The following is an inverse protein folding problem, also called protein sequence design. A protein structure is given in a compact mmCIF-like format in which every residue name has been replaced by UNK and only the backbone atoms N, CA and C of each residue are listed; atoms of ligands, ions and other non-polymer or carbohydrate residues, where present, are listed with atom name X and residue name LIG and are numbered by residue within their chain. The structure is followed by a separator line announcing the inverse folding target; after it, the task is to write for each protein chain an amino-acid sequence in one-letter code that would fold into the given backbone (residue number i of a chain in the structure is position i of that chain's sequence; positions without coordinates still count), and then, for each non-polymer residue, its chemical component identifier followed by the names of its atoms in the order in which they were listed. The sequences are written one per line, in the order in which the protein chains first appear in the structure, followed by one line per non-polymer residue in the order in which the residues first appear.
data_IF_553983867718
#
_entry.id   IF_553983867718
#
_cell.length_a   1.000
_cell.length_b   1.000
_cell.length_c   1.000
_cell.angle_alpha   90.00
_cell.angle_beta   90.00
_cell.angle_gamma   90.00
#
_symmetry.space_group_name_H-M   'P 1'
#
loop_
_entity.id
_entity.type
_entity.pdbx_description
1 polymer ?
#
# COMPACT_ATOMS: atom_id res chain seq x y z
N UNK A 1 12.60 -20.72 -25.04
CA UNK A 1 12.42 -19.47 -24.96
C UNK A 1 12.45 -18.45 -23.54
N UNK A 2 13.47 -17.96 -22.68
CA UNK A 2 13.16 -17.68 -21.61
C UNK A 2 11.90 -16.22 -21.66
N UNK A 3 10.82 -16.25 -21.30
CA UNK A 3 9.76 -15.01 -21.21
C UNK A 3 10.48 -14.10 -20.60
N UNK A 4 10.00 -12.89 -21.29
CA UNK A 4 10.07 -11.52 -21.14
C UNK A 4 10.11 -11.22 -19.26
N UNK A 5 9.24 -11.63 -18.73
CA UNK A 5 9.10 -11.64 -17.34
C UNK A 5 10.69 -12.21 -16.39
N UNK A 6 11.16 -13.71 -16.94
CA UNK A 6 12.27 -14.22 -16.46
C UNK A 6 13.24 -13.79 -16.64
N UNK A 7 13.75 -13.14 -17.91
CA UNK A 7 14.44 -12.08 -17.75
C UNK A 7 14.59 -10.73 -16.96
N UNK A 8 13.01 -10.48 -17.01
CA UNK A 8 13.14 -8.76 -16.27
C UNK A 8 13.61 -9.54 -14.64
N UNK A 9 13.42 -10.13 -14.13
CA UNK A 9 13.94 -10.64 -12.99
C UNK A 9 15.18 -11.14 -12.41
N UNK A 10 15.88 -10.89 -13.45
CA UNK A 10 17.71 -11.38 -13.47
C UNK A 10 17.69 -9.62 -13.41
N UNK A 11 17.25 -9.15 -13.41
CA UNK A 11 17.76 -7.32 -13.48
C UNK A 11 16.95 -6.34 -12.45
N UNK A 12 15.91 -6.86 -11.86
CA UNK A 12 15.25 -5.95 -10.97
C UNK A 12 13.96 -7.34 -10.38
N UNK A 13 13.95 -6.62 -9.13
CA UNK A 13 13.17 -7.37 -8.18
C UNK A 13 11.57 -6.96 -8.69
N UNK A 14 11.17 -8.30 -9.25
CA UNK A 14 9.81 -7.83 -9.69
C UNK A 14 8.87 -7.34 -8.21
N UNK A 15 7.42 -6.90 -8.57
CA UNK A 15 6.86 -6.50 -7.59
C UNK A 15 5.17 -6.74 -8.06
N UNK A 16 4.62 -7.44 -7.43
CA UNK A 16 2.61 -7.63 -7.81
C UNK A 16 1.92 -6.24 -7.41
N UNK A 17 1.06 -5.35 -8.66
CA UNK A 17 0.90 -3.94 -8.34
C UNK A 17 -0.52 -4.89 -8.32
N UNK A 18 -1.26 -5.57 -7.47
CA UNK A 18 -2.70 -6.10 -7.54
C UNK A 18 -2.69 -6.83 -6.00
N UNK A 19 -4.41 -6.53 -5.70
CA UNK A 19 -4.94 -7.58 -4.61
C UNK A 19 -5.15 -9.01 -4.75
N UNK A 20 -5.30 -9.51 -6.41
CA UNK A 20 -5.64 -10.69 -6.94
C UNK A 20 -4.88 -11.25 -6.86
N UNK A 21 -5.08 -12.38 -5.36
CA UNK A 21 -4.03 -14.07 -5.12
C UNK A 21 -3.82 -14.75 -5.87
N UNK A 22 -5.06 -14.88 -6.60
CA UNK A 22 -4.64 -16.18 -8.28
C UNK A 22 -3.56 -15.43 -9.01
N UNK A 23 -3.22 -14.09 -9.15
CA UNK A 23 -2.13 -13.89 -9.93
C UNK A 23 -1.35 -13.73 -9.19
N UNK A 24 -0.89 -13.37 -7.99
CA UNK A 24 0.01 -13.41 -7.05
C UNK A 24 0.70 -14.88 -7.27
N UNK A 25 -0.29 -16.14 -6.98
CA UNK A 25 0.29 -17.08 -6.80
C UNK A 25 1.04 -18.04 -7.77
N UNK A 26 0.41 -17.18 -9.18
CA UNK A 26 0.33 -17.77 -10.28
C UNK A 26 1.81 -16.96 -11.27
N UNK A 27 2.21 -15.93 -10.61
CA UNK A 27 3.40 -14.54 -10.93
C UNK A 27 4.09 -14.96 -9.94
N UNK A 28 4.01 -15.35 -9.30
CA UNK A 28 5.08 -15.12 -7.82
C UNK A 28 6.25 -14.07 -7.84
N UNK A 29 5.72 -12.92 -7.63
CA UNK A 29 6.28 -11.56 -7.55
C UNK A 29 7.14 -12.07 -6.00
N UNK A 30 8.03 -10.89 -5.56
CA UNK A 30 8.73 -10.64 -4.49
C UNK A 30 8.51 -9.97 -3.17
N UNK A 31 7.53 -8.79 -4.21
CA UNK A 31 6.61 -8.09 -3.33
C UNK A 31 5.33 -8.17 -3.79
N UNK A 32 4.42 -7.78 -2.96
CA UNK A 32 3.04 -6.82 -3.35
C UNK A 32 3.05 -5.86 -3.36
N UNK A 33 2.02 -4.89 -3.88
CA UNK A 33 1.22 -3.50 -3.03
C UNK A 33 -0.27 -3.20 -3.25
N UNK A 34 -0.80 -2.92 -2.86
CA UNK A 34 -2.00 -2.08 -2.66
C UNK A 34 -2.19 -0.53 -2.54
N UNK A 35 -3.43 -0.26 -2.54
CA UNK A 35 -3.64 0.91 -2.59
C UNK A 35 -5.19 1.35 -2.49
N UNK A 36 -5.73 2.07 -2.11
CA UNK A 36 -7.42 1.96 -1.82
C UNK A 36 -8.01 1.39 -2.77
N UNK A 37 -7.95 1.76 -4.08
CA UNK A 37 -8.71 1.44 -5.23
C UNK A 37 -8.42 -0.42 -5.69
N UNK A 38 -7.31 -1.19 -5.41
CA UNK A 38 -6.82 -2.36 -5.63
C UNK A 38 -7.43 -2.87 -4.10
N UNK A 39 -7.19 -2.60 -2.90
CA UNK A 39 -8.58 -2.95 -1.99
C UNK A 39 -10.01 -2.96 -2.39
N UNK A 40 -10.53 -1.59 -2.78
CA UNK A 40 -12.04 -1.68 -2.97
C UNK A 40 -12.08 -3.19 -4.18
N UNK A 41 -11.78 -3.08 -5.20
CA UNK A 41 -11.65 -4.15 -6.39
C UNK A 41 -11.33 -5.68 -5.87
N UNK A 42 -10.48 -5.67 -4.83
CA UNK A 42 -9.85 -7.41 -4.30
C UNK A 42 -11.11 -7.78 -3.59
N UNK A 43 -11.58 -6.53 -2.89
CA UNK A 43 -13.17 -6.59 -2.01
C UNK A 43 -14.36 -7.75 -3.02
N UNK A 44 -14.29 -7.18 -3.85
CA UNK A 44 -15.77 -7.30 -4.63
C UNK A 44 -15.59 -8.52 -5.11
N UNK A 45 -13.94 -9.51 -5.30
CA UNK A 45 -14.02 -10.89 -5.90
C UNK A 45 -14.56 -11.64 -4.70
N UNK A 46 -15.02 -13.06 -5.09
CA UNK A 46 -15.85 -13.91 -4.24
C UNK A 46 -14.78 -14.51 -3.61
N UNK A 47 -14.07 -14.54 -3.33
CA UNK A 47 -12.58 -15.44 -2.16
C UNK A 47 -12.85 -14.53 -1.15
N UNK A 48 -13.16 -13.30 -1.01
CA UNK A 48 -13.19 -11.98 -0.13
C UNK A 48 -14.36 -11.35 0.72
N UNK A 49 -15.29 -12.65 0.01
CA UNK A 49 -16.96 -12.24 0.75
C UNK A 49 -16.86 -12.38 2.17
N UNK A 50 -16.34 -13.75 2.73
CA UNK A 50 -16.37 -14.63 4.26
C UNK A 50 -15.89 -13.17 4.71
N UNK A 51 -14.49 -12.58 4.19
CA UNK A 51 -13.48 -11.49 4.65
C UNK A 51 -14.60 -10.43 4.91
N UNK A 52 -15.16 -9.77 3.65
CA UNK A 52 -16.18 -9.12 4.60
C UNK A 52 -17.03 -8.92 5.23
N UNK A 53 -17.98 -10.05 5.43
CA UNK A 53 -19.03 -10.58 6.33
C UNK A 53 -18.73 -10.79 8.07
N UNK A 54 -17.48 -10.64 8.00
CA UNK A 54 -16.28 -11.06 9.06
C UNK A 54 -16.27 -9.81 9.88
N UNK A 55 -15.84 -9.12 9.19
CA UNK A 55 -15.04 -7.62 9.33
C UNK A 55 -16.80 -6.33 9.25
N UNK A 56 -17.70 -6.76 8.73
CA UNK A 56 -19.11 -6.36 9.38
C UNK A 56 -19.33 -6.40 10.53
N UNK A 57 -19.34 -7.98 10.47
CA UNK A 57 -19.38 -8.53 11.97
C UNK A 57 -18.82 -8.10 13.13
N UNK A 58 -17.89 -8.20 13.09
CA UNK A 58 -16.92 -6.99 13.99
C UNK A 58 -17.12 -5.96 13.93
N UNK A 59 -17.10 -5.08 12.86
CA UNK A 59 -17.96 -3.42 13.21
C UNK A 59 -18.90 -3.49 13.85
N UNK A 60 -20.25 -4.45 13.89
CA UNK A 60 -21.09 -4.25 14.31
C UNK A 60 -21.32 -4.30 15.95
N UNK A 61 -20.32 -4.95 16.58
CA UNK A 61 -19.83 -5.05 17.82
C UNK A 61 -19.11 -3.98 18.90
N UNK A 62 -18.79 -3.20 17.47
CA UNK A 62 -17.67 -1.87 18.49
C UNK A 62 -18.86 -0.77 18.61
N UNK A 63 -18.18 0.15 19.90
CA UNK A 63 -18.90 1.22 20.03
C UNK A 63 -18.17 2.29 19.03
N UNK A 64 -19.53 3.60 18.65
CA UNK A 64 -19.23 4.42 18.56
C UNK A 64 -19.57 5.06 17.28
N UNK A 65 -19.79 6.17 16.84
CA UNK A 65 -20.28 6.89 15.72
C UNK A 65 -20.61 5.91 14.45
N UNK A 66 -21.14 5.30 14.11
CA UNK A 66 -21.00 5.24 12.18
C UNK A 66 -20.23 4.77 11.22
N UNK A 67 -19.77 6.06 11.38
CA UNK A 67 -18.29 7.04 10.54
C UNK A 67 -16.90 6.43 10.81
N UNK A 68 -17.19 6.25 12.27
CA UNK A 68 -15.91 5.83 13.02
C UNK A 68 -15.90 4.27 13.01
N UNK A 69 -17.03 3.31 13.27
CA UNK A 69 -16.95 1.78 13.28
C UNK A 69 -16.87 1.58 11.64
N UNK A 70 -17.17 2.46 10.79
CA UNK A 70 -16.84 2.16 8.98
C UNK A 70 -15.29 2.26 9.03
N UNK A 71 -15.10 3.33 9.31
CA UNK A 71 -13.89 3.25 8.95
C UNK A 71 -12.44 2.59 9.55
N UNK A 72 -12.90 2.23 10.45
CA UNK A 72 -12.16 0.74 11.41
C UNK A 72 -12.63 -0.35 10.87
N UNK A 73 -13.79 -0.82 10.00
CA UNK A 73 -14.02 -1.79 9.10
C UNK A 73 -13.14 -1.68 7.88
N UNK A 74 -12.88 -0.74 7.37
CA UNK A 74 -12.62 -0.54 5.73
C UNK A 74 -10.64 -0.85 6.42
N UNK A 75 -10.34 -0.06 7.55
CA UNK A 75 -9.24 -0.76 7.98
C UNK A 75 -8.80 -1.61 7.99
N UNK A 76 -9.58 -2.42 9.09
CA UNK A 76 -9.45 -3.93 8.79
C UNK A 76 -9.65 -5.04 7.60
N UNK A 77 -10.23 -4.03 6.68
CA UNK A 77 -10.59 -5.02 5.54
C UNK A 77 -9.41 -4.81 4.75
N UNK A 78 -8.68 -3.65 4.82
CA UNK A 78 -7.02 -3.20 3.63
C UNK A 78 -6.19 -4.25 4.31
N UNK A 79 -5.76 -4.34 5.95
CA UNK A 79 -5.57 -5.37 6.74
C UNK A 79 -5.50 -6.75 6.24
N UNK A 80 -6.64 -7.38 5.90
CA UNK A 80 -6.75 -8.24 5.73
C UNK A 80 -6.50 -9.20 4.16
N UNK A 81 -6.52 -8.00 3.01
CA UNK A 81 -6.05 -7.99 2.12
C UNK A 81 -4.30 -8.05 1.99
N UNK A 82 -4.23 -7.58 2.81
CA UNK A 82 -2.44 -7.67 2.58
C UNK A 82 -1.83 -8.65 3.47
N UNK A 83 -2.70 -9.45 4.89
CA UNK A 83 -2.68 -10.26 5.41
C UNK A 83 -2.40 -11.49 4.52
N UNK A 84 -3.23 -11.83 3.75
CA UNK A 84 -3.27 -12.68 2.36
C UNK A 84 -2.12 -12.99 1.78
N UNK A 85 -1.84 -11.76 1.03
CA UNK A 85 -1.18 -11.55 0.22
C UNK A 85 0.34 -11.79 0.84
N UNK A 86 0.84 -10.94 1.87
CA UNK A 86 1.68 -11.92 3.01
C UNK A 86 2.07 -12.90 2.67
N UNK A 87 0.92 -13.78 3.12
CA UNK A 87 1.47 -15.43 3.28
C UNK A 87 1.86 -15.90 1.71
N UNK A 88 1.51 -15.31 0.65
CA UNK A 88 1.56 -15.93 -0.84
C UNK A 88 3.33 -15.28 -1.34
N UNK A 89 3.71 -14.41 -0.40
CA UNK A 89 4.69 -13.66 -0.96
C UNK A 89 6.20 -13.70 -0.28
N UNK A 90 7.62 -13.95 -0.33
CA UNK A 90 8.95 -13.89 0.50
C UNK A 90 9.10 -12.94 0.83
N UNK A 91 8.66 -11.83 0.07
CA UNK A 91 9.24 -10.43 0.49
C UNK A 91 7.94 -9.56 1.44
N UNK A 92 7.47 -8.01 0.74
CA UNK A 92 6.76 -7.49 1.57
C UNK A 92 5.80 -7.08 0.84
N UNK A 93 4.63 -6.32 1.84
CA UNK A 93 3.14 -5.89 1.14
C UNK A 93 3.44 -4.53 1.62
N UNK A 94 2.88 -3.52 0.72
CA UNK A 94 2.56 -2.22 0.88
C UNK A 94 0.85 -1.98 1.17
N UNK A 95 0.59 -1.70 2.27
CA UNK A 95 -0.55 -1.27 2.72
C UNK A 95 -0.40 0.15 2.81
N UNK A 96 -1.82 0.75 2.48
CA UNK A 96 -2.16 2.39 2.47
C UNK A 96 -2.67 2.96 3.32
N UNK A 97 -2.55 4.08 4.28
CA UNK A 97 -3.04 4.36 5.27
C UNK A 97 -4.02 5.24 4.41
N UNK A 98 -5.42 5.28 5.19
CA UNK A 98 -6.57 6.68 4.36
C UNK A 98 -5.92 7.93 4.11
N UNK A 99 -5.98 8.31 2.42
CA UNK A 99 -5.55 8.99 1.77
C UNK A 99 -6.17 10.20 2.48
N UNK A 100 -7.05 10.72 3.37
CA UNK A 100 -8.06 11.47 3.71
C UNK A 100 -7.13 12.30 5.34
N UNK A 101 -5.68 11.13 5.39
CA UNK A 101 -4.76 11.38 6.40
C UNK A 101 -3.49 12.57 6.21
N UNK A 102 -3.38 12.75 4.41
CA UNK A 102 -2.37 12.97 3.64
C UNK A 102 -1.52 14.32 4.17
N UNK A 103 -2.50 14.95 4.91
CA UNK A 103 -2.10 16.42 5.02
C UNK A 103 -1.69 16.77 6.61
N UNK A 104 -1.85 15.50 7.44
CA UNK A 104 -1.80 15.33 8.64
C UNK A 104 -0.65 14.48 9.29
N UNK A 105 0.33 15.12 9.67
CA UNK A 105 1.52 14.54 10.37
C UNK A 105 0.88 13.45 11.42
N UNK A 106 0.74 14.06 12.16
CA UNK A 106 0.20 13.10 13.63
C UNK A 106 -0.37 12.01 13.75
N UNK A 107 -1.66 12.40 12.70
CA UNK A 107 -2.84 11.50 12.18
C UNK A 107 -2.38 10.17 11.52
N UNK A 108 -1.22 10.68 9.93
CA UNK A 108 -0.84 9.68 9.27
C UNK A 108 0.31 8.70 10.20
N UNK A 109 1.31 9.25 10.77
CA UNK A 109 2.16 8.58 12.02
C UNK A 109 1.13 7.27 13.27
N UNK A 110 0.14 8.07 13.19
CA UNK A 110 -0.64 7.39 14.35
C UNK A 110 -1.34 6.09 13.58
N UNK A 111 -1.51 5.92 12.38
CA UNK A 111 -2.66 5.42 11.08
C UNK A 111 -1.61 4.18 11.10
N UNK A 112 -0.43 4.49 10.66
CA UNK A 112 1.03 4.11 10.31
C UNK A 112 0.92 2.91 11.46
N UNK A 113 0.94 3.60 12.95
CA UNK A 113 1.53 2.16 14.23
C UNK A 113 0.28 1.77 14.24
N UNK A 114 -1.22 2.17 14.13
CA UNK A 114 -2.02 1.17 13.88
C UNK A 114 -2.40 0.09 13.42
N UNK A 115 -2.02 0.07 12.03
CA UNK A 115 -2.05 -1.01 10.87
C UNK A 115 -0.70 -1.70 11.20
N UNK A 116 0.62 -1.43 11.60
CA UNK A 116 1.16 -2.51 11.96
C UNK A 116 1.03 -2.87 13.13
N UNK A 117 0.62 -2.42 14.05
CA UNK A 117 0.18 -3.37 15.39
C UNK A 117 -1.35 -4.34 15.41
N UNK A 118 -2.21 -3.90 14.35
CA UNK A 118 -2.84 -5.09 13.70
C UNK A 118 -2.95 -5.97 12.94
N UNK A 119 -1.66 -5.90 11.79
CA UNK A 119 -0.65 -6.79 11.29
C UNK A 119 0.28 -8.04 12.34
N UNK A 120 0.74 -7.06 13.40
CA UNK A 120 1.15 -8.19 14.58
C UNK A 120 0.77 -9.09 15.21
N UNK A 121 -0.61 -8.45 15.42
CA UNK A 121 -1.88 -9.08 16.04
C UNK A 121 -2.12 -10.36 15.58
N UNK A 122 -2.00 -10.31 14.10
CA UNK A 122 -2.40 -11.18 13.43
C UNK A 122 -0.92 -12.31 12.86
N UNK A 123 -0.13 -11.91 13.80
CA UNK A 123 1.07 -12.92 13.21
C UNK A 123 2.05 -12.42 11.92
N UNK A 124 1.79 -11.35 11.47
CA UNK A 124 2.30 -10.79 10.66
C UNK A 124 3.31 -9.67 10.98
N UNK A 125 4.54 -9.89 11.06
CA UNK A 125 5.86 -9.31 11.76
C UNK A 125 5.94 -7.93 10.52
N UNK A 126 6.56 -6.74 11.28
CA UNK A 126 6.35 -5.70 10.65
C UNK A 126 7.26 -5.33 9.38
N UNK A 127 8.28 -6.34 9.66
CA UNK A 127 9.43 -6.43 8.19
C UNK A 127 8.93 -6.72 7.48
N UNK A 128 8.12 -7.44 7.06
CA UNK A 128 6.70 -8.28 5.85
C UNK A 128 6.25 -6.48 5.69
N UNK A 129 5.81 -5.42 6.23
CA UNK A 129 4.90 -4.72 5.72
C UNK A 129 5.75 -3.36 5.67
N UNK A 130 5.20 -2.78 4.67
CA UNK A 130 5.53 -1.35 4.10
C UNK A 130 4.20 -0.63 4.40
N UNK A 131 4.47 0.30 4.96
CA UNK A 131 3.21 2.07 5.16
C UNK A 131 3.32 2.63 3.89
N UNK A 132 2.67 2.76 3.41
CA UNK A 132 2.49 3.37 2.05
C UNK A 132 1.71 4.86 2.59
N UNK A 133 2.29 5.74 1.90
CA UNK A 133 2.17 7.10 2.40
C UNK A 133 2.03 7.94 1.06
N UNK A 134 0.94 8.77 1.00
CA UNK A 134 1.22 9.85 -0.19
C UNK A 134 2.64 10.81 -0.26
N UNK A 135 3.15 11.11 -1.21
CA UNK A 135 4.25 11.89 -0.72
C UNK A 135 4.10 13.56 -0.71
N UNK A 136 2.96 13.85 0.01
CA UNK A 136 3.36 14.78 0.52
C UNK A 136 4.13 15.66 1.63
N UNK A 137 4.26 16.88 2.18
CA UNK A 137 4.98 17.06 2.95
C UNK A 137 4.75 16.46 4.44
N UNK A 138 3.65 16.81 4.60
CA UNK A 138 3.42 15.87 5.91
C UNK A 138 3.39 14.28 5.91
N UNK A 139 2.88 13.56 4.49
CA UNK A 139 3.45 12.47 4.42
C UNK A 139 4.91 12.01 5.00
N UNK A 140 6.22 12.67 4.04
CA UNK A 140 7.26 12.59 4.23
C UNK A 140 7.59 13.04 6.13
N UNK A 141 7.50 13.88 6.23
CA UNK A 141 7.52 14.09 7.65
C UNK A 141 7.18 12.68 8.96
N UNK A 142 5.84 12.08 8.08
CA UNK A 142 5.22 10.75 8.68
C UNK A 142 6.28 10.17 8.86
N UNK A 143 6.75 9.71 7.50
CA UNK A 143 7.56 8.68 7.18
C UNK A 143 9.23 8.67 7.86
N UNK A 144 9.53 9.75 8.16
CA UNK A 144 10.51 10.40 8.78
C UNK A 144 10.68 9.95 10.38
N UNK A 145 9.59 9.86 11.09
CA UNK A 145 8.83 9.62 11.88
C UNK A 145 9.14 7.97 12.48
N UNK A 146 8.17 7.49 11.45
CA UNK A 146 8.13 5.77 11.15
C UNK A 146 8.74 5.22 11.08
N UNK A 147 9.69 5.58 10.17
CA UNK A 147 11.28 4.90 9.64
C UNK A 147 11.79 4.98 11.04
N UNK A 148 12.30 6.01 12.29
CA UNK A 148 13.10 5.78 13.59
C UNK A 148 12.39 5.45 14.21
N UNK A 149 10.78 4.61 14.30
CA UNK A 149 10.94 3.09 15.14
C UNK A 149 10.54 2.31 14.64
N UNK A 150 11.27 1.80 13.36
CA UNK A 150 11.77 0.78 12.83
C UNK A 150 10.15 0.22 11.94
N UNK A 151 9.68 0.99 11.48
CA UNK A 151 8.26 1.08 10.99
C UNK A 151 8.47 1.64 9.48
N UNK A 152 8.67 0.77 8.66
CA UNK A 152 9.11 0.65 6.78
C UNK A 152 8.24 1.16 5.60
N UNK A 153 8.43 2.41 5.62
CA UNK A 153 7.76 3.55 4.20
C UNK A 153 7.68 3.14 3.03
N UNK A 154 6.70 3.21 2.15
CA UNK A 154 6.71 3.25 0.37
C UNK A 154 6.39 4.60 0.43
N UNK A 155 7.01 5.84 0.02
CA UNK A 155 6.05 6.84 -0.56
C UNK A 155 5.95 6.85 -2.00
N UNK A 156 4.51 6.93 -1.67
CA UNK A 156 3.79 6.50 -3.56
C UNK A 156 3.01 8.45 -3.80
N UNK A 157 2.58 8.46 -4.63
CA UNK A 157 1.91 9.54 -4.95
C UNK A 157 2.81 10.62 -6.13
N UNK A 158 5.00 10.05 -6.30
CA UNK A 158 5.69 10.70 -6.17
C UNK A 158 5.72 11.23 -7.80
N UNK A 159 5.72 12.71 -7.98
CA UNK A 159 5.69 12.82 -9.45
C UNK A 159 6.69 14.35 -9.73
N UNK A 160 7.46 14.51 -8.62
CA UNK A 160 8.55 15.71 -8.53
C UNK A 160 9.69 15.07 -8.25
N UNK A 161 11.01 15.53 -9.02
CA UNK A 161 12.50 15.13 -8.42
C UNK A 161 11.86 16.23 -7.02
N UNK A 162 11.73 17.00 -6.67
CA UNK A 162 12.30 17.83 -5.17
C UNK A 162 10.85 16.77 -3.89
N UNK A 163 9.80 15.67 -4.27
CA UNK A 163 9.55 14.80 -3.73
C UNK A 163 10.53 13.60 -3.29
N UNK A 164 11.10 13.25 -4.36
CA UNK A 164 12.40 12.05 -4.17
C UNK A 164 13.61 12.16 -3.25
N UNK A 165 14.02 13.94 -4.04
CA UNK A 165 14.92 14.70 -2.72
C UNK A 165 14.38 13.79 -1.31
N UNK A 166 13.66 14.68 -1.08
CA UNK A 166 12.98 14.80 0.35
C UNK A 166 12.61 13.34 1.25
N UNK A 167 12.01 12.59 0.23
CA UNK A 167 11.91 11.24 0.85
C UNK A 167 12.96 10.76 0.80
N UNK A 168 14.11 10.65 0.20
CA UNK A 168 15.85 10.15 0.27
C UNK A 168 16.05 10.41 1.78
N UNK A 169 16.04 12.21 2.05
CA UNK A 169 16.60 12.73 2.97
C UNK A 169 15.77 12.20 4.32
N UNK A 170 14.10 11.83 4.31
CA UNK A 170 13.96 11.89 5.55
C UNK A 170 13.84 10.24 5.85
N UNK A 171 14.86 9.53 4.98
CA UNK A 171 15.47 7.96 5.23
C UNK A 171 14.21 6.84 4.77
N UNK A 172 13.20 7.24 3.90
CA UNK A 172 12.58 6.34 3.65
C UNK A 172 13.08 5.18 3.33
N UNK A 173 11.87 4.12 3.18
CA UNK A 173 12.84 2.77 3.07
C UNK A 173 12.18 2.72 1.49
N UNK A 174 11.43 3.01 0.64
CA UNK A 174 11.07 2.93 -0.43
C UNK A 174 10.18 3.80 -1.00
N UNK A 175 10.39 4.45 -2.38
CA UNK A 175 9.83 5.27 -3.18
C UNK A 175 9.24 4.51 -4.58
N UNK A 176 8.15 5.14 -4.66
CA UNK A 176 7.01 4.68 -5.98
C UNK A 176 6.92 5.76 -6.36
N UNK A 177 7.57 6.22 -7.50
CA UNK A 177 7.77 7.18 -8.66
C UNK A 177 6.67 6.58 -9.56
N UNK A 178 5.62 7.79 -10.04
CA UNK A 178 4.73 7.07 -11.15
C UNK A 178 5.11 7.30 -12.62
N UNK A 179 5.08 6.47 -13.35
CA UNK A 179 5.15 6.51 -14.76
C UNK A 179 4.08 6.79 -15.85
N UNK A 180 2.92 6.12 -15.89
CA UNK A 180 1.57 6.47 -16.49
C UNK A 180 0.86 7.66 -16.29
N UNK A 181 0.65 7.84 -15.28
CA UNK A 181 0.00 8.88 -14.99
C UNK A 181 0.63 10.33 -15.41
N UNK A 182 1.94 10.18 -15.51
CA UNK A 182 2.95 11.21 -16.05
C UNK A 182 2.46 11.29 -17.45
N UNK A 183 3.14 10.27 -18.39
CA UNK A 183 2.35 10.06 -19.39
C UNK A 183 1.13 10.47 -19.80
N UNK A 184 -0.38 10.02 -18.90
CA UNK A 184 -1.26 10.72 -19.32
C UNK A 184 -1.52 12.47 -19.05
N UNK A 185 -0.60 12.70 -18.37
CA UNK A 185 -0.47 14.66 -18.06
C UNK A 185 -0.09 15.03 -19.50
N UNK A 186 1.28 14.61 -19.99
CA UNK A 186 1.89 14.88 -20.96
C UNK A 186 0.92 15.20 -22.37
N UNK A 187 0.44 13.31 -22.73
CA UNK A 187 -0.60 13.45 -23.48
C UNK A 187 -1.97 14.42 -23.34
N UNK A 188 -2.27 14.16 -22.56
CA UNK A 188 -3.22 15.64 -22.46
C UNK A 188 -2.94 17.15 -22.30
N UNK A 189 -1.27 17.51 -22.08
CA UNK A 189 -1.43 18.86 -21.93
C UNK A 189 -0.62 19.10 -23.16
N UNK A 190 -0.12 18.53 -24.56
CA UNK A 190 0.53 18.83 -25.30
C UNK A 190 -0.13 17.99 -26.30
N UNK A 191 -1.55 17.38 -26.67
CA UNK A 191 -2.06 16.52 -27.69
C UNK A 191 -1.02 15.54 -28.25
N UNK A 192 -0.45 15.17 -27.73
CA UNK A 192 0.77 14.32 -28.39
C UNK A 192 0.50 12.81 -27.86
N UNK A 193 0.71 12.08 -29.06
CA UNK A 193 0.74 10.42 -28.09
C UNK A 193 2.74 9.83 -28.07
N UNK A 194 3.44 9.42 -27.06
CA UNK A 194 4.64 9.16 -27.23
C UNK A 194 5.10 7.76 -26.99
N UNK A 195 5.41 7.31 -27.58
CA UNK A 195 5.68 5.79 -27.88
C UNK A 195 7.23 5.36 -27.78
#
# INVERSE_FOLDING_TARGET
MVSKLEQLRAMTTVVADTGDIEAVARFKPVDCTTNPTIVLKTLDLPAFAQTMDDAVRWGRAQAGSRDAVAAAVADRLAISVGEKLAALVPGRVSTEVDATLSFNTAASVAKGREIIADYERRGVTRDRILIKLASTWEGIRAAEVLQKEGIDCNMTLLFSRAQAMACAEAGAFLISPFVGRILDWYKKATGRDYT
#
